data_IF_906055233271
#
_entry.id   IF_906055233271
#
_cell.length_a   1.000
_cell.length_b   1.000
_cell.length_c   1.000
_cell.angle_alpha   90.00
_cell.angle_beta   90.00
_cell.angle_gamma   90.00
#
_symmetry.space_group_name_H-M   'P 1'
#
loop_
_entity.id
_entity.type
_entity.pdbx_description
1 polymer ?
#
# COMPACT_ATOMS: atom_id res chain seq x y z
N UNK A 1 -22.50 -29.64 -27.96
CA UNK A 1 -23.36 -29.86 -28.61
C UNK A 1 -23.62 -30.88 -29.70
N UNK A 2 -22.90 -30.55 -30.91
CA UNK A 2 -22.80 -31.33 -31.76
C UNK A 2 -21.94 -32.84 -31.74
N UNK A 3 -21.11 -32.61 -30.96
CA UNK A 3 -20.57 -34.24 -30.46
C UNK A 3 -21.64 -35.36 -29.73
N UNK A 4 -22.84 -34.91 -28.89
CA UNK A 4 -23.23 -35.36 -28.16
C UNK A 4 -24.41 -36.52 -29.25
N UNK A 5 -25.47 -35.30 -30.10
CA UNK A 5 -26.15 -35.85 -31.45
C UNK A 5 -25.67 -36.92 -32.22
N UNK A 6 -24.50 -36.53 -32.36
CA UNK A 6 -23.81 -37.85 -33.98
C UNK A 6 -23.39 -39.69 -32.85
N UNK A 7 -23.25 -39.25 -31.50
CA UNK A 7 -23.30 -40.50 -30.54
C UNK A 7 -24.15 -41.34 -30.30
N UNK A 8 -25.16 -40.25 -30.23
CA UNK A 8 -26.78 -40.20 -29.73
C UNK A 8 -27.75 -41.40 -30.70
N UNK A 9 -27.05 -40.54 -32.25
CA UNK A 9 -27.81 -41.58 -33.68
C UNK A 9 -26.76 -42.78 -33.42
N UNK A 10 -25.93 -42.82 -33.69
CA UNK A 10 -25.03 -43.79 -33.72
C UNK A 10 -25.46 -45.18 -32.69
N UNK A 11 -25.86 -45.16 -31.43
CA UNK A 11 -26.06 -46.00 -30.36
C UNK A 11 -27.43 -46.24 -30.61
N UNK A 12 -28.48 -45.35 -31.23
CA UNK A 12 -29.69 -45.88 -32.00
C UNK A 12 -29.83 -46.61 -32.95
N UNK A 13 -29.09 -45.89 -34.02
CA UNK A 13 -29.10 -46.94 -35.20
C UNK A 13 -28.06 -48.68 -34.51
N UNK A 14 -27.25 -48.83 -33.97
CA UNK A 14 -26.64 -50.06 -33.48
C UNK A 14 -27.59 -50.18 -32.66
N UNK A 15 -28.29 -49.99 -32.16
CA UNK A 15 -29.41 -50.73 -31.13
C UNK A 15 -30.76 -51.00 -32.42
N UNK A 16 -31.18 -50.76 -32.96
CA UNK A 16 -32.02 -51.35 -34.37
C UNK A 16 -31.39 -52.05 -34.97
N UNK A 17 -30.19 -52.37 -35.38
CA UNK A 17 -29.33 -53.69 -35.81
C UNK A 17 -29.30 -54.91 -35.11
N UNK A 18 -28.85 -54.42 -33.93
CA UNK A 18 -28.92 -55.53 -32.33
C UNK A 18 -30.19 -56.21 -32.49
N UNK A 19 -31.23 -55.49 -32.41
CA UNK A 19 -32.31 -55.86 -32.08
C UNK A 19 -32.93 -56.50 -33.43
N UNK A 20 -33.03 -56.51 -34.63
CA UNK A 20 -33.21 -57.10 -35.98
C UNK A 20 -32.41 -58.22 -36.00
N UNK A 21 -31.25 -58.52 -35.47
CA UNK A 21 -30.57 -59.45 -35.94
C UNK A 21 -30.52 -60.56 -34.00
N UNK A 22 -30.57 -59.60 -33.02
CA UNK A 22 -30.71 -60.79 -31.64
C UNK A 22 -31.38 -59.94 -31.03
N UNK A 23 -32.87 -60.29 -30.94
CA UNK A 23 -33.86 -59.93 -30.27
C UNK A 23 -33.65 -59.47 -29.05
N UNK A 24 -33.50 -60.41 -28.02
CA UNK A 24 -33.41 -60.29 -27.22
C UNK A 24 -31.77 -59.53 -26.17
N UNK A 25 -31.04 -59.59 -26.92
CA UNK A 25 -29.78 -58.77 -26.99
C UNK A 25 -30.32 -56.74 -27.25
N UNK A 26 -31.04 -56.96 -28.41
CA UNK A 26 -31.02 -55.41 -28.88
C UNK A 26 -32.08 -54.86 -27.81
N UNK A 27 -33.17 -55.94 -26.98
CA UNK A 27 -33.82 -55.42 -26.05
C UNK A 27 -33.38 -54.62 -24.92
N UNK A 28 -32.04 -55.62 -24.18
CA UNK A 28 -31.27 -55.27 -23.29
C UNK A 28 -30.66 -54.13 -23.72
N UNK A 29 -29.77 -53.82 -24.69
CA UNK A 29 -29.01 -52.74 -25.10
C UNK A 29 -30.06 -51.36 -25.14
N UNK A 30 -31.40 -51.09 -25.61
CA UNK A 30 -31.87 -50.30 -26.05
C UNK A 30 -32.60 -49.90 -24.58
N UNK A 31 -32.76 -50.79 -23.60
CA UNK A 31 -33.33 -50.45 -21.66
C UNK A 31 -31.73 -49.90 -21.16
N UNK A 32 -30.84 -50.06 -21.29
CA UNK A 32 -29.41 -50.04 -20.93
C UNK A 32 -28.94 -48.58 -21.91
N UNK A 33 -29.25 -48.36 -23.02
CA UNK A 33 -29.03 -46.81 -23.64
C UNK A 33 -30.38 -45.82 -22.81
N UNK A 34 -31.04 -46.60 -22.24
CA UNK A 34 -32.45 -45.26 -22.31
C UNK A 34 -32.22 -45.02 -20.76
N UNK A 35 -31.61 -45.87 -19.80
CA UNK A 35 -31.43 -45.73 -18.71
C UNK A 35 -30.16 -44.57 -18.44
N UNK A 36 -29.24 -44.76 -19.00
CA UNK A 36 -27.82 -44.28 -19.29
C UNK A 36 -28.52 -42.52 -20.02
N UNK A 37 -29.06 -42.26 -20.82
CA UNK A 37 -29.40 -41.18 -21.30
C UNK A 37 -30.54 -40.80 -20.29
N UNK A 38 -31.77 -41.14 -19.56
CA UNK A 38 -32.39 -40.52 -18.22
C UNK A 38 -31.56 -39.91 -17.41
N UNK A 39 -30.26 -41.10 -17.07
CA UNK A 39 -29.20 -40.35 -16.19
C UNK A 39 -28.59 -39.16 -16.11
N UNK A 40 -28.50 -39.35 -17.47
CA UNK A 40 -27.16 -38.13 -18.02
C UNK A 40 -27.89 -36.78 -18.02
N UNK A 41 -29.64 -36.86 -18.19
CA UNK A 41 -30.13 -35.74 -18.77
C UNK A 41 -31.29 -35.58 -17.08
N UNK A 42 -31.39 -36.25 -16.30
CA UNK A 42 -31.19 -36.13 -14.95
C UNK A 42 -30.42 -34.98 -14.28
N UNK A 43 -29.03 -35.90 -14.38
CA UNK A 43 -27.83 -35.21 -13.50
C UNK A 43 -27.57 -34.00 -14.56
N UNK A 44 -28.02 -33.38 -15.73
CA UNK A 44 -27.51 -32.13 -16.25
C UNK A 44 -28.63 -31.22 -15.47
N UNK A 45 -30.36 -31.54 -15.66
CA UNK A 45 -31.23 -30.99 -15.11
C UNK A 45 -30.64 -30.46 -13.40
N UNK A 46 -30.13 -31.33 -12.60
CA UNK A 46 -29.80 -31.13 -11.29
C UNK A 46 -28.66 -30.39 -11.35
N UNK A 47 -27.72 -30.26 -12.03
CA UNK A 47 -26.48 -29.61 -11.96
C UNK A 47 -26.99 -28.12 -12.71
N UNK A 48 -27.90 -27.85 -13.90
CA UNK A 48 -28.53 -26.28 -13.87
C UNK A 48 -29.10 -25.89 -12.64
N UNK A 49 -29.62 -26.63 -11.93
CA UNK A 49 -30.68 -26.60 -10.89
C UNK A 49 -29.77 -25.82 -9.61
N UNK A 50 -28.71 -26.69 -9.61
CA UNK A 50 -28.10 -26.35 -8.74
C UNK A 50 -27.06 -25.24 -8.60
N UNK A 51 -26.55 -24.76 -9.83
CA UNK A 51 -25.92 -23.69 -10.64
C UNK A 51 -27.19 -22.54 -10.49
N UNK A 52 -28.12 -22.65 -10.46
CA UNK A 52 -29.30 -21.24 -9.90
C UNK A 52 -29.53 -21.00 -8.72
N UNK A 53 -29.20 -22.23 -7.75
CA UNK A 53 -29.48 -21.89 -6.46
C UNK A 53 -28.48 -21.41 -5.87
N UNK A 54 -27.06 -22.14 -6.17
CA UNK A 54 -26.07 -21.10 -5.64
C UNK A 54 -25.81 -19.86 -6.11
N UNK A 55 -26.01 -19.36 -7.31
CA UNK A 55 -26.33 -17.82 -8.10
C UNK A 55 -27.28 -17.23 -7.30
N UNK A 56 -28.20 -18.02 -7.21
CA UNK A 56 -29.52 -16.72 -6.13
C UNK A 56 -29.52 -16.68 -4.52
N UNK A 57 -28.23 -17.65 -4.21
CA UNK A 57 -28.04 -17.36 -2.86
C UNK A 57 -26.78 -16.65 -2.91
N UNK A 58 -25.64 -16.81 -3.54
CA UNK A 58 -24.95 -15.79 -3.67
C UNK A 58 -25.09 -14.36 -3.63
N UNK A 59 -25.90 -14.06 -4.88
CA UNK A 59 -26.45 -12.87 -5.12
C UNK A 59 -27.74 -12.47 -3.57
N UNK A 60 -28.06 -13.12 -3.22
CA UNK A 60 -28.72 -12.86 -2.01
C UNK A 60 -27.61 -12.07 -0.45
N UNK A 61 -26.68 -13.17 -0.36
CA UNK A 61 -25.22 -12.64 0.23
C UNK A 61 -24.96 -11.71 -0.04
N UNK A 62 -24.74 -11.45 -1.15
CA UNK A 62 -24.04 -10.01 -1.44
C UNK A 62 -24.57 -8.64 -1.03
N UNK A 63 -25.92 -8.82 -0.92
CA UNK A 63 -27.21 -7.68 -0.68
C UNK A 63 -27.20 -7.56 1.04
N UNK A 64 -26.97 -8.94 1.66
CA UNK A 64 -26.88 -9.04 3.09
C UNK A 64 -26.30 -8.38 3.13
N UNK A 65 -24.92 -8.24 2.93
CA UNK A 65 -23.04 -7.64 3.25
C UNK A 65 -23.15 -5.99 2.91
N UNK A 66 -23.78 -6.00 1.80
CA UNK A 66 -24.38 -4.64 1.31
C UNK A 66 -25.37 -3.80 2.43
N UNK A 67 -26.24 -4.26 2.73
CA UNK A 67 -27.06 -3.45 3.57
C UNK A 67 -26.72 -3.46 5.10
N UNK A 68 -26.05 -4.86 5.44
CA UNK A 68 -25.11 -4.47 7.11
C UNK A 68 -23.75 -3.00 6.54
N UNK A 69 -23.20 -3.28 5.69
CA UNK A 69 -22.43 -2.34 5.43
C UNK A 69 -23.04 -0.34 5.87
N UNK A 70 -24.03 -0.72 4.96
CA UNK A 70 -25.13 0.59 4.87
C UNK A 70 -25.26 1.09 6.43
N UNK A 71 -25.74 -0.54 6.81
CA UNK A 71 -25.58 0.51 8.63
C UNK A 71 -24.37 -0.08 9.84
N UNK A 72 -23.43 -0.03 8.93
CA UNK A 72 -22.02 0.54 9.38
C UNK A 72 -21.32 -0.67 10.44
N UNK A 73 -22.00 -1.85 9.98
CA UNK A 73 -21.61 -2.75 10.92
C UNK A 73 -20.19 -3.04 10.10
N UNK A 74 -19.21 -3.74 10.69
CA UNK A 74 -17.44 -4.03 10.98
C UNK A 74 -17.88 -5.06 10.04
N UNK A 75 -17.90 -6.37 10.40
CA UNK A 75 -17.89 -7.75 9.68
C UNK A 75 -18.94 -7.45 8.67
N UNK A 76 -19.83 -6.75 8.35
CA UNK A 76 -20.70 -6.62 6.93
C UNK A 76 -19.51 -5.65 5.70
N UNK A 77 -19.21 -4.35 6.98
CA UNK A 77 -18.43 -3.84 5.81
C UNK A 77 -16.98 -4.43 5.03
N UNK A 78 -16.49 -5.40 6.43
CA UNK A 78 -15.71 -6.41 5.58
C UNK A 78 -15.70 -7.39 4.35
N UNK A 79 -16.89 -7.87 4.66
CA UNK A 79 -17.31 -8.75 3.63
C UNK A 79 -17.69 -7.96 2.64
N UNK A 80 -18.50 -7.06 2.79
CA UNK A 80 -18.44 -5.89 1.25
C UNK A 80 -17.38 -5.69 0.66
N UNK A 81 -16.57 -4.99 1.64
CA UNK A 81 -15.15 -4.85 1.11
C UNK A 81 -14.62 -5.16 0.50
N UNK A 82 -14.91 -7.23 0.60
CA UNK A 82 -13.66 -7.78 0.04
C UNK A 82 -14.15 -8.33 -1.10
N UNK A 83 -15.77 -8.54 -1.39
CA UNK A 83 -16.49 -8.77 -2.19
C UNK A 83 -15.75 -7.82 -3.53
N UNK A 84 -15.76 -6.55 -3.44
CA UNK A 84 -15.70 -5.39 -4.50
C UNK A 84 -14.33 -5.55 -4.73
N UNK A 85 -13.56 -6.28 -4.30
CA UNK A 85 -12.25 -5.95 -4.43
C UNK A 85 -11.16 -7.16 -5.15
N UNK A 86 -12.38 -8.02 -4.28
CA UNK A 86 -11.37 -9.68 -5.38
C UNK A 86 -12.33 -10.14 -5.87
N UNK A 87 -13.70 -9.40 -6.43
CA UNK A 87 -14.62 -10.11 -7.80
C UNK A 87 -15.27 -11.42 -7.13
N UNK A 88 -15.89 -11.56 -5.83
CA UNK A 88 -15.88 -12.67 -5.37
C UNK A 88 -17.51 -12.83 -5.83
N UNK A 89 -18.30 -11.65 -5.60
CA UNK A 89 -19.70 -11.70 -6.59
C UNK A 89 -19.95 -11.60 -8.17
N UNK A 90 -18.69 -11.18 -8.91
CA UNK A 90 -19.00 -10.41 -9.98
C UNK A 90 -18.65 -9.40 -10.11
N UNK A 91 -19.50 -8.38 -8.66
CA UNK A 91 -18.70 -6.99 -8.97
C UNK A 91 -17.27 -6.70 -8.64
N UNK A 92 -16.76 -5.74 -9.30
CA UNK A 92 -15.41 -5.49 -8.92
C UNK A 92 -15.51 -3.65 -9.09
N UNK A 93 -15.33 -3.18 -7.96
CA UNK A 93 -14.99 -1.86 -7.46
C UNK A 93 -14.15 -1.52 -6.69
N UNK A 94 -12.96 -1.70 -6.92
CA UNK A 94 -11.42 -2.14 -6.09
C UNK A 94 -11.32 -0.64 -5.29
N UNK A 95 -11.88 0.34 -5.48
CA UNK A 95 -11.65 1.62 -4.71
C UNK A 95 -12.74 1.86 -3.64
N UNK A 96 -13.89 1.83 -4.15
CA UNK A 96 -14.63 1.77 -3.36
C UNK A 96 -14.64 0.51 -1.90
N UNK A 97 -14.42 -0.45 -2.62
CA UNK A 97 -13.61 -1.54 -1.81
C UNK A 97 -13.04 -1.69 -0.50
N UNK A 98 -11.62 -0.18 -1.13
CA UNK A 98 -10.89 -0.19 -0.11
C UNK A 98 -11.28 0.67 0.84
N UNK A 99 -11.92 1.82 0.44
CA UNK A 99 -12.70 2.92 1.43
C UNK A 99 -13.27 2.19 2.70
N UNK A 100 -14.54 1.15 1.96
CA UNK A 100 -15.20 0.28 2.88
C UNK A 100 -13.98 -0.19 3.95
N UNK A 101 -13.41 -0.59 3.09
CA UNK A 101 -12.33 -1.47 4.12
C UNK A 101 -11.09 -0.68 5.19
N UNK A 102 -11.32 0.38 4.90
CA UNK A 102 -10.41 1.28 5.88
C UNK A 102 -11.82 1.75 7.14
N UNK A 103 -12.59 2.08 6.19
CA UNK A 103 -13.64 2.71 7.20
C UNK A 103 -14.43 1.26 8.35
N UNK A 104 -14.24 -0.11 8.36
CA UNK A 104 -14.47 -1.17 8.87
C UNK A 104 -13.14 -1.26 9.41
N UNK A 105 -11.75 -0.89 9.45
CA UNK A 105 -10.71 -1.06 10.17
C UNK A 105 -10.77 0.23 11.64
N UNK A 106 -11.37 1.64 10.81
CA UNK A 106 -11.48 2.55 12.05
C UNK A 106 -12.36 2.14 13.26
N UNK A 107 -13.53 1.32 12.66
CA UNK A 107 -14.69 0.80 13.73
C UNK A 107 -13.82 -0.60 14.47
N UNK A 108 -12.39 -0.93 14.17
CA UNK A 108 -11.34 -1.67 15.39
C UNK A 108 -11.86 -2.89 14.82
N UNK A 109 -12.11 -3.45 13.32
CA UNK A 109 -12.33 -5.04 13.25
C UNK A 109 -10.85 -5.33 12.80
N UNK A 110 -11.33 -6.45 13.48
CA UNK A 110 -9.47 -7.17 13.67
C UNK A 110 -9.59 -7.88 12.26
N UNK A 111 -9.73 -8.22 11.83
CA UNK A 111 -9.60 -8.53 10.01
C UNK A 111 -9.33 -7.13 9.02
N UNK A 112 -9.93 -6.52 8.95
CA UNK A 112 -10.11 -5.16 8.25
C UNK A 112 -8.64 -4.54 8.47
N UNK A 113 -8.70 -4.26 10.06
CA UNK A 113 -6.68 -3.66 10.37
C UNK A 113 -5.88 -4.47 9.63
N UNK A 114 -5.97 -6.10 9.68
CA UNK A 114 -5.01 -6.93 9.66
C UNK A 114 -4.87 -6.28 7.66
N UNK A 115 -6.10 -6.19 6.87
CA UNK A 115 -6.32 -5.89 5.72
C UNK A 115 -5.22 -4.92 5.61
N UNK A 116 -5.66 -3.79 6.09
CA UNK A 116 -5.19 -2.65 5.81
C UNK A 116 -3.29 -2.34 6.22
N UNK A 117 -2.95 -3.44 7.73
CA UNK A 117 -1.91 -3.57 7.42
C UNK A 117 -1.19 -3.94 6.56
N UNK A 118 -1.56 -5.41 5.89
CA UNK A 118 -0.87 -5.68 4.43
C UNK A 118 -0.74 -4.59 3.19
N UNK A 119 -1.67 -3.47 3.26
CA UNK A 119 -1.33 -2.68 2.28
C UNK A 119 -0.17 -1.80 2.51
N UNK A 120 -0.17 -1.69 3.67
CA UNK A 120 0.83 -0.45 3.87
C UNK A 120 2.83 -1.05 4.39
N UNK A 121 2.35 -2.94 3.99
CA UNK A 121 3.34 -3.32 4.19
C UNK A 121 4.23 -3.51 3.04
N UNK A 122 2.87 -3.45 1.81
CA UNK A 122 3.30 -3.89 0.57
C UNK A 122 3.57 -2.50 -0.35
N UNK A 123 2.79 -1.34 -0.20
CA UNK A 123 2.75 -0.62 -0.71
C UNK A 123 1.43 -0.33 -2.06
N UNK A 124 0.51 -1.12 -2.05
CA UNK A 124 -0.53 -1.70 -2.95
C UNK A 124 -1.47 -0.45 -2.86
N UNK A 125 -2.27 -0.33 -3.58
CA UNK A 125 -3.80 0.19 -3.29
C UNK A 125 -4.74 1.23 -3.42
N UNK A 126 -3.46 1.81 -3.58
CA UNK A 126 -3.41 3.64 -3.14
C UNK A 126 -2.39 3.91 -2.11
N UNK A 127 -1.81 3.04 -1.11
CA UNK A 127 -1.08 2.88 0.18
C UNK A 127 0.53 3.15 -0.76
N UNK A 128 1.32 3.85 -0.09
CA UNK A 128 2.58 4.15 0.26
C UNK A 128 3.35 2.80 1.71
N UNK A 129 3.88 1.77 1.05
CA UNK A 129 4.89 1.21 2.16
C UNK A 129 5.12 2.11 2.88
N UNK A 130 4.93 1.73 3.79
CA UNK A 130 5.53 2.06 5.07
C UNK A 130 5.65 1.00 6.55
N UNK A 131 6.58 0.68 7.08
CA UNK A 131 6.46 -0.74 7.81
C UNK A 131 6.09 -0.14 9.09
N UNK A 132 6.31 0.77 9.57
CA UNK A 132 5.84 1.19 11.07
C UNK A 132 4.31 1.34 11.09
N UNK A 133 3.88 2.22 10.25
CA UNK A 133 1.89 1.85 10.44
C UNK A 133 1.60 0.74 9.79
N UNK A 134 1.98 -0.09 9.28
CA UNK A 134 1.59 -1.73 8.79
C UNK A 134 2.12 -1.87 10.41
N UNK A 135 3.14 -1.72 10.60
CA UNK A 135 3.03 -2.70 12.36
C UNK A 135 2.22 -2.09 13.27
N UNK A 136 1.75 -0.95 13.68
CA UNK A 136 0.69 -0.21 14.06
C UNK A 136 -1.28 -1.01 13.79
N UNK A 137 -1.47 -1.02 12.41
CA UNK A 137 -2.26 -1.79 12.44
C UNK A 137 -2.41 -3.43 12.61
N UNK A 138 -0.70 -4.02 12.45
CA UNK A 138 -1.15 -5.37 12.81
C UNK A 138 -1.54 -5.75 14.28
N UNK A 139 -0.51 -4.38 15.50
CA UNK A 139 -0.35 -4.75 16.47
C UNK A 139 -2.24 -4.44 17.18
N UNK A 140 -2.79 -3.44 16.52
CA UNK A 140 -4.31 -3.00 16.82
C UNK A 140 -5.36 -4.64 16.25
N UNK A 141 -4.82 -4.94 15.16
CA UNK A 141 -5.00 -6.52 14.99
C UNK A 141 -5.14 -7.03 16.07
N UNK A 142 -4.24 -7.67 16.18
CA UNK A 142 -3.47 -8.70 17.16
C UNK A 142 -4.86 -8.07 18.91
N UNK A 143 -4.44 -7.06 19.19
CA UNK A 143 -5.50 -6.11 20.79
C UNK A 143 -6.91 -6.86 19.90
N UNK A 144 -7.41 -7.03 18.73
CA UNK A 144 -8.72 -7.65 18.54
C UNK A 144 -9.05 -8.91 18.61
N UNK A 145 -7.75 -9.79 19.42
CA UNK A 145 -8.13 -11.41 18.86
C UNK A 145 -7.72 -11.76 17.48
N UNK A 146 -6.94 -11.03 16.59
CA UNK A 146 -6.29 -11.77 15.23
C UNK A 146 -4.92 -12.32 14.98
N UNK A 147 -5.16 -13.17 15.64
CA UNK A 147 -4.02 -14.47 15.78
C UNK A 147 -2.93 -13.69 14.82
N UNK A 148 -3.32 -14.33 13.38
CA UNK A 148 -2.75 -14.27 12.77
C UNK A 148 -1.64 -12.93 12.48
N UNK A 149 -1.74 -11.65 13.14
CA UNK A 149 -1.03 -10.35 13.14
C UNK A 149 -0.03 -10.63 13.68
N UNK A 150 0.16 -11.75 15.05
CA UNK A 150 1.33 -11.85 15.43
C UNK A 150 2.87 -12.61 15.38
N UNK A 151 2.45 -12.95 13.92
CA UNK A 151 3.41 -13.58 13.31
C UNK A 151 4.46 -12.64 11.95
N UNK A 152 3.06 -11.43 11.95
CA UNK A 152 3.55 -10.54 10.99
C UNK A 152 4.24 -9.25 12.12
N UNK A 153 4.18 -9.02 13.21
CA UNK A 153 4.24 -8.05 13.75
C UNK A 153 5.89 -8.76 14.30
N UNK A 154 6.15 -9.56 14.15
CA UNK A 154 7.48 -10.30 14.59
C UNK A 154 8.44 -10.10 13.25
N UNK A 155 8.11 -10.28 12.21
CA UNK A 155 8.39 -10.20 11.24
C UNK A 155 9.19 -8.83 10.94
N UNK A 156 7.67 -7.51 10.94
CA UNK A 156 8.05 -6.16 10.41
C UNK A 156 9.08 -5.70 11.62
N UNK A 157 9.03 -6.17 12.96
CA UNK A 157 10.19 -5.97 13.94
C UNK A 157 11.26 -5.83 13.71
N UNK A 158 11.57 -7.11 13.18
CA UNK A 158 12.96 -7.59 12.71
C UNK A 158 13.06 -6.56 11.41
N UNK A 159 12.57 -6.63 10.27
CA UNK A 159 12.80 -6.05 9.25
C UNK A 159 13.31 -4.49 9.38
N UNK A 160 12.31 -3.28 10.70
CA UNK A 160 12.12 -2.23 10.83
C UNK A 160 13.65 -2.28 11.29
N UNK A 161 13.86 -3.17 12.75
CA UNK A 161 15.43 -3.47 13.54
C UNK A 161 16.92 -3.28 12.20
N UNK A 162 16.73 -4.45 11.60
CA UNK A 162 17.50 -4.39 10.77
C UNK A 162 18.17 -3.45 10.23
N UNK A 163 16.94 -2.59 8.81
CA UNK A 163 17.10 -1.30 8.34
C UNK A 163 17.67 0.27 9.14
N UNK A 164 17.05 -0.06 10.65
CA UNK A 164 17.32 0.81 11.78
C UNK A 164 19.26 0.92 12.07
N UNK A 165 19.72 -0.48 12.41
CA UNK A 165 20.77 -0.88 12.52
C UNK A 165 21.76 -0.36 11.47
N UNK A 166 21.14 -0.55 10.39
CA UNK A 166 22.50 -0.26 8.65
C UNK A 166 22.06 1.11 8.89
N UNK A 167 21.35 1.78 8.71
CA UNK A 167 21.34 3.09 9.31
C UNK A 167 22.65 3.75 9.76
N UNK A 168 22.41 2.94 11.33
CA UNK A 168 23.22 3.15 12.32
C UNK A 168 24.77 3.07 11.82
N UNK A 169 25.21 1.98 11.01
CA UNK A 169 25.92 1.71 10.93
C UNK A 169 26.84 2.90 9.94
N UNK A 170 25.59 3.39 9.06
CA UNK A 170 26.17 4.11 8.03
C UNK A 170 26.53 5.32 8.38
N UNK A 171 25.78 5.94 9.90
CA UNK A 171 25.86 7.16 9.71
C UNK A 171 27.49 6.90 10.85
N UNK A 172 27.50 5.54 11.66
CA UNK A 172 29.10 5.67 12.46
C UNK A 172 30.39 5.61 10.97
N UNK A 173 30.00 5.24 10.00
CA UNK A 173 30.98 5.07 9.00
C UNK A 173 31.27 6.59 8.39
N UNK A 174 30.12 6.95 8.21
CA UNK A 174 30.19 8.89 7.58
C UNK A 174 30.50 9.82 8.56
N UNK A 175 30.74 9.39 10.13
CA UNK A 175 31.07 9.82 11.16
C UNK A 175 32.83 9.78 11.49
N UNK A 176 33.31 8.43 11.35
CA UNK A 176 34.63 8.16 11.34
C UNK A 176 35.66 8.83 9.86
N UNK A 177 34.97 9.24 8.42
CA UNK A 177 35.52 9.03 7.77
C UNK A 177 35.27 11.16 7.74
N UNK A 178 34.52 11.82 9.15
CA UNK A 178 35.00 12.75 9.24
C UNK A 178 36.57 13.05 10.62
N UNK A 179 37.07 13.06 10.00
CA UNK A 179 38.37 12.51 10.48
C UNK A 179 38.99 13.94 11.97
N UNK A 180 37.62 14.77 11.63
CA UNK A 180 38.46 15.79 13.09
C UNK A 180 36.83 15.84 14.05
N UNK A 181 35.79 15.40 13.71
CA UNK A 181 34.82 15.31 14.48
C UNK A 181 34.20 17.32 13.84
N UNK A 182 34.52 17.95 12.75
CA UNK A 182 34.32 18.72 12.27
C UNK A 182 32.94 19.22 12.09
N UNK A 183 32.08 18.45 12.13
CA UNK A 183 30.99 18.49 11.59
C UNK A 183 29.90 17.74 12.55
N UNK A 184 30.07 17.47 13.86
CA UNK A 184 29.65 16.72 15.12
C UNK A 184 28.35 17.46 15.69
N UNK A 185 28.45 18.58 15.94
CA UNK A 185 27.79 19.53 16.32
C UNK A 185 26.89 20.01 15.63
N UNK A 186 27.12 19.77 14.33
CA UNK A 186 25.65 19.84 12.66
C UNK A 186 24.69 18.75 13.09
N UNK A 187 24.84 17.48 13.16
CA UNK A 187 24.46 16.50 13.32
C UNK A 187 23.86 16.23 14.77
N UNK A 188 24.33 17.00 15.70
CA UNK A 188 23.39 16.70 16.82
C UNK A 188 22.41 18.18 16.84
N UNK A 189 22.29 19.11 16.07
CA UNK A 189 21.15 19.76 15.70
C UNK A 189 19.65 19.05 14.97
N UNK A 190 20.00 18.08 14.02
CA UNK A 190 19.21 17.27 13.72
C UNK A 190 18.20 16.84 14.58
N UNK A 191 17.16 16.93 14.23
CA UNK A 191 16.11 16.30 15.19
C UNK A 191 15.89 14.46 14.94
N UNK A 192 16.59 14.02 13.67
CA UNK A 192 15.88 13.02 13.03
C UNK A 192 16.46 12.45 12.01
N UNK A 193 16.76 11.12 11.78
CA UNK A 193 18.03 9.94 11.42
C UNK A 193 17.93 10.57 9.79
N UNK A 194 16.96 10.63 8.97
CA UNK A 194 16.53 11.49 7.43
C UNK A 194 17.31 12.66 7.62
N UNK A 195 17.03 13.79 8.70
CA UNK A 195 17.75 14.76 8.83
C UNK A 195 19.33 14.52 8.75
N UNK A 196 20.11 14.24 9.38
CA UNK A 196 21.44 13.52 9.22
C UNK A 196 22.13 12.87 8.43
N UNK A 197 21.22 12.10 7.71
CA UNK A 197 21.66 11.54 6.35
C UNK A 197 21.52 12.43 5.24
N UNK A 198 20.35 13.28 4.96
CA UNK A 198 20.47 14.31 4.28
C UNK A 198 21.56 15.58 4.31
N UNK A 199 21.84 16.00 5.62
CA UNK A 199 22.96 16.10 6.00
C UNK A 199 24.15 16.28 5.74
N UNK A 200 24.43 14.73 5.63
CA UNK A 200 26.06 14.11 5.32
C UNK A 200 25.74 14.16 3.65
N UNK A 201 24.45 13.95 2.91
CA UNK A 201 24.62 14.16 1.35
C UNK A 201 24.83 15.32 1.00
N UNK A 202 24.22 16.36 1.52
CA UNK A 202 24.62 17.59 1.28
C UNK A 202 25.81 18.14 1.62
N UNK A 203 26.96 17.77 2.48
CA UNK A 203 27.67 18.34 2.98
C UNK A 203 29.33 17.46 1.63
N UNK A 204 28.54 16.23 1.62
CA UNK A 204 28.95 15.61 0.38
C UNK A 204 28.82 16.44 -0.93
N UNK A 205 27.33 16.85 -1.56
CA UNK A 205 27.06 16.81 -2.73
C UNK A 205 27.86 18.52 -2.94
N UNK A 206 27.37 19.27 -1.96
CA UNK A 206 27.75 20.66 -1.99
C UNK A 206 29.33 20.73 -1.56
N UNK A 207 30.04 19.97 -1.01
CA UNK A 207 31.58 20.29 -0.61
C UNK A 207 31.79 21.16 0.51
N UNK A 208 30.51 21.31 1.54
CA UNK A 208 30.21 21.69 2.43
C UNK A 208 31.55 21.90 3.15
N UNK A 209 32.08 23.23 3.78
CA UNK A 209 32.97 23.23 4.36
C UNK A 209 32.88 24.46 6.23
N UNK A 210 33.19 23.42 7.09
CA UNK A 210 32.50 24.72 8.42
C UNK A 210 33.65 26.12 8.55
N UNK A 211 32.95 27.22 7.95
CA UNK A 211 33.65 28.34 8.27
C UNK A 211 32.62 29.02 9.23
N UNK A 212 33.31 29.51 10.16
CA UNK A 212 32.67 30.47 12.12
C UNK A 212 31.33 29.74 12.09
N UNK A 213 31.13 28.20 12.49
CA UNK A 213 29.71 28.16 12.99
C UNK A 213 28.78 27.60 11.82
N UNK A 214 29.35 28.05 10.54
CA UNK A 214 27.97 27.53 9.51
C UNK A 214 28.75 26.95 8.38
N UNK A 215 27.89 26.32 7.44
CA UNK A 215 28.59 24.93 6.61
C UNK A 215 28.18 26.09 5.10
N UNK A 216 29.58 26.37 4.48
CA UNK A 216 29.33 26.75 3.39
C UNK A 216 30.33 26.25 2.22
N UNK A 217 29.77 25.96 0.95
CA UNK A 217 30.21 25.28 -0.06
C UNK A 217 29.68 25.90 -1.65
N UNK A 218 29.33 25.09 -2.28
CA UNK A 218 28.56 25.46 -3.40
C UNK A 218 27.17 26.17 -3.29
N UNK A 219 26.67 25.93 -1.59
CA UNK A 219 25.52 26.95 -1.34
C UNK A 219 26.38 26.78 0.56
N UNK A 220 25.28 27.65 0.76
CA UNK A 220 25.26 28.52 2.48
C UNK A 220 24.00 27.40 2.77
N UNK A 221 24.71 26.61 3.99
CA UNK A 221 23.18 25.98 4.74
C UNK A 221 23.63 26.19 6.05
N UNK A 222 22.30 26.59 6.76
CA UNK A 222 21.74 26.80 8.37
C UNK A 222 20.70 25.40 8.47
N UNK A 223 20.79 24.96 9.92
CA UNK A 223 19.88 24.25 10.12
C UNK A 223 18.92 24.75 11.54
N UNK A 224 18.14 24.14 11.60
CA UNK A 224 17.24 24.62 12.93
C UNK A 224 16.85 25.85 12.63
N UNK A 225 16.32 26.55 11.94
CA UNK A 225 16.70 27.87 12.26
C UNK A 225 14.82 28.90 12.29
N UNK A 226 14.49 29.49 13.04
CA UNK A 226 13.21 30.55 13.30
C UNK A 226 13.27 31.21 12.16
N UNK A 227 11.77 31.06 10.58
CA UNK A 227 11.52 31.90 10.34
C UNK A 227 10.04 31.88 10.74
N UNK A 228 9.82 33.58 10.56
CA UNK A 228 8.99 33.97 11.24
C UNK A 228 8.11 33.10 12.85
N UNK A 229 6.82 32.40 12.83
CA UNK A 229 6.78 31.75 13.67
C UNK A 229 7.39 30.24 13.56
N UNK A 230 7.82 29.48 12.48
CA UNK A 230 8.09 27.88 12.14
C UNK A 230 9.66 27.83 12.47
N UNK A 231 9.98 26.46 13.16
CA UNK A 231 11.49 26.04 13.08
C UNK A 231 11.52 25.20 11.68
N UNK A 232 12.16 25.72 11.10
CA UNK A 232 12.47 25.02 10.40
C UNK A 232 13.66 23.84 9.65
N UNK A 233 13.72 22.69 9.32
CA UNK A 233 15.64 21.63 9.44
C UNK A 233 16.63 22.20 8.76
N UNK A 234 16.04 23.07 7.62
CA UNK A 234 17.28 23.44 6.42
C UNK A 234 16.79 24.88 6.10
N UNK A 235 18.26 25.04 5.89
CA UNK A 235 17.94 26.91 5.36
C UNK A 235 19.17 26.88 4.70
N UNK A 236 19.11 26.65 3.02
CA UNK A 236 19.86 27.12 1.68
C UNK A 236 19.55 28.52 1.21
N UNK A 237 21.06 29.14 1.03
CA UNK A 237 21.30 30.54 0.39
C UNK A 237 20.03 32.05 1.17
N UNK A 238 19.75 31.45 2.31
CA UNK A 238 18.87 32.21 2.90
C UNK A 238 17.49 32.56 2.39
N UNK A 239 17.41 31.62 1.15
CA UNK A 239 15.82 31.39 0.42
C UNK A 239 14.84 30.15 0.47
N UNK A 240 15.59 29.70 0.62
CA UNK A 240 14.95 27.87 0.39
C UNK A 240 14.92 27.10 1.28
N UNK A 241 14.09 27.06 1.87
CA UNK A 241 13.78 26.22 3.02
C UNK A 241 14.15 24.43 2.50
N UNK A 242 14.23 23.43 3.37
CA UNK A 242 14.29 22.43 3.02
C UNK A 242 13.93 22.06 4.50
N UNK A 243 12.23 21.21 4.27
CA UNK A 243 11.84 20.35 6.08
C UNK A 243 12.00 18.90 5.14
N UNK A 244 12.61 18.12 6.09
CA UNK A 244 12.63 16.44 6.47
C UNK A 244 11.00 16.16 6.93
N UNK A 245 10.22 16.07 6.30
CA UNK A 245 8.96 15.30 7.10
C UNK A 245 9.39 14.22 7.50
N UNK A 246 9.20 14.10 9.10
CA UNK A 246 9.49 13.03 10.23
C UNK A 246 7.78 12.16 10.08
N UNK A 247 7.25 11.73 9.20
CA UNK A 247 6.28 10.69 9.19
C UNK A 247 4.98 10.88 10.32
N UNK A 248 4.30 12.12 9.89
CA UNK A 248 3.53 12.49 10.29
C UNK A 248 2.34 12.40 9.00
N UNK A 249 2.27 11.41 8.75
CA UNK A 249 1.17 11.27 7.78
C UNK A 249 -0.41 10.80 9.40
N UNK A 250 -0.54 11.47 9.92
CA UNK A 250 -2.16 11.06 10.97
C UNK A 250 -3.05 11.79 9.20
N UNK A 251 -3.81 11.22 8.89
CA UNK A 251 -4.89 11.02 7.91
C UNK A 251 -6.12 11.90 8.45
N UNK A 252 -5.89 13.41 8.52
CA UNK A 252 -6.54 14.09 9.32
C UNK A 252 -6.59 15.61 8.94
N UNK A 253 -7.78 15.62 8.27
CA UNK A 253 -7.71 17.25 7.06
C UNK A 253 -7.25 18.41 7.74
N UNK A 254 -7.00 18.47 9.09
CA UNK A 254 -6.51 19.57 9.63
C UNK A 254 -4.88 19.80 9.68
N UNK A 255 -3.98 18.72 9.46
CA UNK A 255 -2.75 19.17 9.21
C UNK A 255 -2.26 19.32 7.68
N UNK A 256 -2.75 18.81 7.08
CA UNK A 256 -2.97 18.87 5.52
C UNK A 256 -3.21 20.72 5.19
N UNK A 257 -3.92 21.60 6.08
CA UNK A 257 -4.18 22.68 6.11
C UNK A 257 -3.43 23.54 6.61
N UNK A 258 -2.54 22.94 7.82
CA UNK A 258 -1.68 23.83 8.35
C UNK A 258 -0.63 23.52 7.43
N UNK A 259 0.03 22.80 6.90
CA UNK A 259 0.96 22.53 5.98
C UNK A 259 0.98 23.62 5.11
N UNK A 260 -0.10 23.51 4.29
CA UNK A 260 -0.34 24.64 2.93
C UNK A 260 -0.28 26.13 3.91
N UNK A 261 -0.52 26.16 4.43
CA UNK A 261 -1.07 27.84 5.81
C UNK A 261 0.80 28.84 5.93
N UNK A 262 1.58 27.14 6.61
CA UNK A 262 2.82 27.38 6.69
C UNK A 262 3.69 27.35 5.49
N UNK A 263 3.36 26.98 4.21
CA UNK A 263 3.60 27.20 2.95
C UNK A 263 3.54 27.99 2.20
N UNK A 264 2.35 28.95 2.31
CA UNK A 264 1.92 30.21 2.07
C UNK A 264 2.93 31.13 2.57
N UNK A 265 2.37 31.15 4.05
CA UNK A 265 3.14 32.39 4.91
C UNK A 265 4.30 32.33 4.70
N UNK A 266 5.22 31.55 4.27
CA UNK A 266 6.81 30.87 3.94
C UNK A 266 6.88 31.61 2.57
N UNK A 267 6.58 31.55 1.55
CA UNK A 267 6.15 31.99 0.18
C UNK A 267 5.94 33.16 0.19
N UNK A 268 4.76 33.98 1.19
CA UNK A 268 4.56 35.63 0.89
C UNK A 268 6.11 36.36 1.48
N UNK A 269 6.87 35.28 2.20
CA UNK A 269 8.20 36.01 3.09
C UNK A 269 8.87 36.05 2.09
N UNK A 270 9.22 35.79 0.63
CA UNK A 270 10.11 35.27 -0.44
C UNK A 270 11.09 34.29 -0.19
N UNK A 271 10.31 33.20 1.02
CA UNK A 271 10.74 32.03 1.21
C UNK A 271 10.29 30.90 0.58
N UNK A 272 10.92 29.76 -0.60
CA UNK A 272 10.63 28.35 -1.27
C UNK A 272 10.72 27.52 0.07
N UNK A 273 9.98 26.64 -0.13
CA UNK A 273 9.76 25.38 0.66
C UNK A 273 10.03 24.26 -0.58
N UNK A 274 10.79 23.18 -0.11
CA UNK A 274 10.81 22.23 -1.15
C UNK A 274 10.55 21.00 0.90
N UNK A 275 9.59 20.00 -0.04
CA UNK A 275 9.67 18.89 1.23
C UNK A 275 10.05 18.07 1.08
N UNK A 276 11.24 16.65 1.62
CA UNK A 276 11.59 15.45 1.40
C UNK A 276 10.53 14.85 2.39
N UNK A 277 10.24 13.45 2.22
CA UNK A 277 10.11 12.44 3.02
C UNK A 277 11.14 11.98 3.53
N UNK A 278 11.59 11.14 4.76
CA UNK A 278 12.19 10.32 5.48
C UNK A 278 12.11 9.20 4.58
N UNK A 279 11.15 8.56 3.69
CA UNK A 279 11.20 7.47 2.70
C UNK A 279 12.14 7.86 1.45
N UNK A 280 12.06 9.22 0.43
CA UNK A 280 13.35 9.64 -0.23
C UNK A 280 14.35 9.68 0.19
N UNK A 281 14.34 10.15 1.82
CA UNK A 281 15.57 10.35 1.47
C UNK A 281 16.65 9.16 2.05
N UNK A 282 15.78 8.09 2.86
CA UNK A 282 16.63 6.83 2.86
C UNK A 282 16.71 6.16 1.40
N UNK A 283 15.64 6.33 0.90
CA UNK A 283 16.34 5.62 -0.69
C UNK A 283 17.18 6.46 -1.43
N UNK A 284 17.54 7.85 -1.47
CA UNK A 284 18.34 8.13 -1.88
C UNK A 284 18.68 9.85 -1.69
N UNK A 285 19.82 9.51 -0.43
CA UNK A 285 20.04 10.72 -0.04
C UNK A 285 20.65 11.94 -1.14
N UNK A 286 21.73 11.38 -1.88
CA UNK A 286 22.63 11.77 -2.49
C UNK A 286 21.50 12.58 -3.90
N UNK A 287 20.72 12.18 -4.02
CA UNK A 287 19.68 12.58 -5.30
C UNK A 287 18.75 13.86 -4.55
N UNK A 288 18.78 13.60 -3.62
CA UNK A 288 17.88 14.47 -2.43
C UNK A 288 18.43 15.98 -2.26
N UNK A 289 20.17 15.76 -2.18
CA UNK A 289 20.86 16.92 -1.93
C UNK A 289 21.48 17.24 -3.36
N UNK A 290 21.35 16.88 -4.57
CA UNK A 290 21.54 17.27 -5.87
C UNK A 290 20.12 17.99 -6.18
N UNK A 291 18.96 17.91 -6.15
CA UNK A 291 17.75 17.99 -6.71
C UNK A 291 18.11 19.89 -5.45
N UNK A 292 18.36 19.93 -4.43
CA UNK A 292 18.41 20.82 -3.14
C UNK A 292 19.76 21.73 -3.92
N UNK A 293 20.56 21.09 -4.50
CA UNK A 293 20.99 22.38 -4.87
C UNK A 293 21.19 22.99 -6.28
N UNK A 294 20.81 22.09 -7.07
CA UNK A 294 20.31 22.14 -8.48
C UNK A 294 18.59 23.29 -8.18
N UNK A 295 17.93 23.49 -7.41
CA UNK A 295 17.30 24.65 -6.89
C UNK A 295 17.70 25.79 -6.35
N UNK A 296 18.74 25.36 -5.27
CA UNK A 296 19.34 26.66 -5.15
C UNK A 296 19.83 27.79 -5.86
N UNK A 297 20.78 27.27 -7.08
CA UNK A 297 21.14 27.37 -8.16
C UNK A 297 20.26 28.22 -9.28
N UNK A 298 19.11 27.41 -9.19
CA UNK A 298 17.98 27.93 -10.16
C UNK A 298 17.41 29.77 -9.66
N UNK A 299 17.28 29.75 -8.57
CA UNK A 299 16.34 30.46 -7.57
C UNK A 299 17.80 31.96 -7.40
N UNK A 300 18.69 31.60 -7.54
CA UNK A 300 20.08 32.63 -7.63
C UNK A 300 19.71 33.04 -9.21
N UNK A 301 19.81 32.07 -9.99
CA UNK A 301 19.73 32.95 -11.69
C UNK A 301 18.66 33.57 -11.46
N UNK A 302 17.94 33.74 -11.29
CA UNK A 302 16.18 33.88 -11.72
C UNK A 302 15.97 35.33 -10.70
N UNK A 303 16.67 35.33 -9.60
CA UNK A 303 16.51 36.57 -8.83
C UNK A 303 18.03 37.13 -8.56
N UNK A 304 18.75 37.60 -9.22
CA UNK A 304 19.77 38.28 -8.89
C UNK A 304 19.65 39.50 -8.39
N UNK A 305 20.72 39.67 -6.91
CA UNK A 305 20.62 41.14 -6.11
C UNK A 305 20.57 42.11 -6.86
#
# INVERSE_FOLDING_TARGET
MITSIFLTAIAITFAVILFLTFPPLGLAYAAWIGWHYISAYKESNRRKEETRTYTIERDAEFRKYKDGAEQEQPADMYMYARSLIYKQHGVKDRMAGVKIMQAAAEKGYGPALYWVGERYACGQDGFEKDLHKALDYFNSAAMKGFSEAEKKINALRREIKNSEQELEDARREASIKDKHGKYAAFYELCESGPEQILLAAMISEAELEVLNGRLIGVVLLAQQINILRYRVDFMINEKLVVEVDGKRYHDNDDSFFEDRVRDQDLLMNGYVTVRFSAKQVYRDAPDCARRIISLAETYECAFPE
#
